data_IF_415865941700
#
_entry.id   IF_415865941700
#
_cell.length_a   1.000
_cell.length_b   1.000
_cell.length_c   1.000
_cell.angle_alpha   90.00
_cell.angle_beta   90.00
_cell.angle_gamma   90.00
#
_symmetry.space_group_name_H-M   'P 1'
#
loop_
_entity.id
_entity.type
_entity.pdbx_description
1 polymer ?
#
# COMPACT_ATOMS: atom_id res chain seq x y z
N UNK A 1 -11.18 -5.03 7.72
CA UNK A 1 -10.14 -4.48 6.83
C UNK A 1 -9.45 -5.90 6.27
N UNK A 2 -9.32 -6.37 5.08
CA UNK A 2 -8.83 -7.86 4.57
C UNK A 2 -7.30 -8.10 5.02
N UNK A 3 -7.17 -9.29 6.03
CA UNK A 3 -5.75 -9.48 6.25
C UNK A 3 -4.99 -9.75 5.12
N UNK A 4 -5.27 -9.82 3.92
CA UNK A 4 -4.52 -10.41 2.61
C UNK A 4 -4.00 -9.34 1.64
N UNK A 5 -4.72 -8.15 1.74
CA UNK A 5 -4.08 -6.76 1.30
C UNK A 5 -3.16 -5.88 2.65
N UNK A 6 -3.30 -6.14 3.51
CA UNK A 6 -2.65 -5.68 4.89
C UNK A 6 -0.69 -6.69 4.53
N UNK A 7 -1.38 -7.88 4.41
CA UNK A 7 0.06 -8.99 4.35
C UNK A 7 1.09 -8.37 2.66
N UNK A 8 -0.24 -7.90 1.86
CA UNK A 8 0.87 -7.53 0.53
C UNK A 8 1.60 -6.19 0.44
N UNK A 9 0.86 -5.06 1.37
CA UNK A 9 1.58 -4.03 1.81
C UNK A 9 2.33 -3.88 2.82
N UNK A 10 2.55 -5.25 3.85
CA UNK A 10 3.73 -5.10 4.36
C UNK A 10 4.77 -6.03 3.57
N UNK A 11 5.01 -6.73 2.38
CA UNK A 11 5.95 -6.69 1.32
C UNK A 11 6.17 -5.73 1.12
N UNK A 12 5.03 -4.57 0.83
CA UNK A 12 5.23 -3.27 0.00
C UNK A 12 6.33 -2.64 0.86
N UNK A 13 6.11 -2.55 1.96
CA UNK A 13 7.18 -1.95 3.09
C UNK A 13 8.69 -2.46 3.46
N UNK A 14 8.37 -3.85 3.12
CA UNK A 14 9.88 -4.56 3.36
C UNK A 14 10.49 -4.31 1.72
N UNK A 15 10.08 -4.41 0.73
CA UNK A 15 10.75 -3.45 -0.60
C UNK A 15 11.17 -2.34 -1.16
N UNK A 16 10.06 -1.64 -0.18
CA UNK A 16 10.79 -0.28 -0.12
C UNK A 16 11.77 0.09 0.88
N UNK A 17 12.49 -0.62 2.14
CA UNK A 17 13.28 -0.38 2.65
C UNK A 17 14.64 -0.74 2.05
N UNK A 18 14.46 -1.66 1.21
CA UNK A 18 15.60 -2.85 0.13
C UNK A 18 16.41 -1.69 -0.50
N UNK A 19 15.21 -0.68 -1.70
CA UNK A 19 15.93 0.40 -2.49
C UNK A 19 15.30 0.86 -3.04
N UNK A 20 15.00 2.01 -4.21
CA UNK A 20 13.68 2.68 -5.37
C UNK A 20 13.55 1.99 -6.28
N UNK A 21 14.62 1.04 -6.71
CA UNK A 21 14.63 0.63 -8.24
C UNK A 21 14.05 -1.35 -8.49
N UNK A 22 13.18 -1.05 -7.85
CA UNK A 22 11.95 -2.33 -7.69
C UNK A 22 10.91 -2.63 -8.15
N UNK A 23 10.38 -3.31 -8.83
CA UNK A 23 9.06 -3.17 -9.63
C UNK A 23 8.44 -4.51 -8.82
N UNK A 24 7.28 -4.06 -8.63
CA UNK A 24 6.30 -4.28 -7.80
C UNK A 24 4.40 -4.65 -8.41
N UNK A 25 4.58 -6.14 -8.69
CA UNK A 25 3.61 -6.08 -9.63
C UNK A 25 2.19 -7.21 -8.78
N UNK A 26 1.57 -5.92 -9.17
CA UNK A 26 -0.06 -6.39 -8.19
C UNK A 26 -0.50 -7.74 -9.38
N UNK A 27 -0.87 -8.46 -9.28
CA UNK A 27 -1.54 -9.32 -10.51
C UNK A 27 -2.81 -9.36 -9.59
N UNK A 28 -3.28 -10.00 -8.89
CA UNK A 28 -4.73 -10.22 -7.69
C UNK A 28 -4.69 -9.45 -6.87
N UNK A 29 -4.31 -8.16 -6.93
CA UNK A 29 -4.86 -6.68 -6.17
C UNK A 29 -5.28 -5.77 -7.03
N UNK A 30 -5.21 -6.18 -8.17
CA UNK A 30 -5.39 -4.90 -9.38
C UNK A 30 -7.18 -5.31 -9.73
N UNK A 31 -7.06 -7.12 -9.34
CA UNK A 31 -8.35 -7.22 -9.99
C UNK A 31 -9.63 -7.60 -9.45
N UNK A 32 -9.11 -6.88 -8.11
CA UNK A 32 -10.31 -7.55 -6.78
C UNK A 32 -10.81 -6.86 -6.11
N UNK A 33 -10.50 -5.40 -6.44
CA UNK A 33 -10.77 -3.90 -5.87
C UNK A 33 -12.65 -3.59 -6.32
N UNK A 34 -13.09 -3.30 -5.36
CA UNK A 34 -14.40 -3.34 -5.43
C UNK A 34 -14.94 -2.79 -6.62
N UNK A 35 -14.11 -1.60 -7.52
CA UNK A 35 -14.11 -0.33 -8.00
C UNK A 35 -13.28 -0.74 -9.70
N UNK A 36 -12.86 -1.51 -9.96
CA UNK A 36 -12.54 -2.20 -10.57
C UNK A 36 -10.49 -2.01 -10.77
N UNK A 37 -10.18 -2.17 -12.28
CA UNK A 37 -8.25 -1.95 -12.39
C UNK A 37 -7.97 -0.67 -12.03
N UNK A 38 -9.09 0.45 -12.34
CA UNK A 38 -8.24 1.63 -12.22
C UNK A 38 -7.75 2.49 -10.68
N UNK A 39 -9.32 2.46 -9.89
CA UNK A 39 -8.96 2.56 -8.55
C UNK A 39 -7.98 1.65 -7.85
N UNK A 40 -7.73 0.14 -8.14
CA UNK A 40 -7.06 -0.28 -7.41
C UNK A 40 -5.73 0.18 -8.21
N UNK A 41 -5.65 0.00 -9.13
CA UNK A 41 -3.59 0.90 -9.31
C UNK A 41 -3.77 2.34 -8.77
N UNK A 42 -4.00 3.15 -8.39
CA UNK A 42 -4.43 4.09 -7.73
C UNK A 42 -4.09 3.78 -6.00
N UNK A 43 -4.70 2.84 -5.93
CA UNK A 43 -4.37 2.70 -4.32
C UNK A 43 -3.11 2.34 -4.12
N UNK A 44 -2.78 1.29 -5.24
CA UNK A 44 -1.24 0.67 -4.76
C UNK A 44 -0.28 1.75 -5.05
N UNK A 45 -0.24 2.65 -6.06
CA UNK A 45 0.81 3.64 -6.09
C UNK A 45 0.38 4.62 -4.77
N UNK A 46 -0.54 4.89 -3.73
CA UNK A 46 -1.05 5.46 -2.62
C UNK A 46 0.02 4.90 -1.59
N UNK A 47 -0.33 3.54 -1.74
CA UNK A 47 0.39 2.67 -0.45
C UNK A 47 1.69 3.10 -0.55
N UNK A 48 2.19 3.11 -1.93
CA UNK A 48 4.05 3.08 -1.65
C UNK A 48 4.48 4.29 -2.10
N UNK A 49 3.39 5.37 -2.63
CA UNK A 49 3.93 7.28 -2.25
C UNK A 49 4.09 7.05 -0.69
N UNK A 50 3.01 6.48 0.10
CA UNK A 50 3.22 6.28 1.75
C UNK A 50 4.10 6.26 2.55
N UNK A 51 4.35 4.86 1.69
CA UNK A 51 5.80 4.32 2.52
C UNK A 51 7.27 4.95 1.88
N UNK A 52 7.50 5.26 1.12
CA UNK A 52 8.52 6.06 0.45
C UNK A 52 8.42 7.39 1.43
N UNK A 53 7.33 7.91 1.10
CA UNK A 53 7.56 9.31 2.42
C UNK A 53 7.91 8.82 3.89
N UNK A 54 7.02 8.01 4.36
CA UNK A 54 7.92 7.65 6.06
C UNK A 54 8.69 7.02 6.09
N UNK A 55 9.37 6.59 4.78
CA UNK A 55 10.89 5.70 5.12
C UNK A 55 12.02 6.72 4.75
N UNK A 56 11.10 8.32 4.00
CA UNK A 56 12.71 9.14 3.97
C UNK A 56 12.33 10.37 5.41
N UNK A 57 11.10 10.24 6.14
CA UNK A 57 11.13 10.53 7.39
C UNK A 57 11.98 9.89 8.43
N UNK A 58 12.42 8.66 7.92
CA UNK A 58 12.94 7.59 8.94
C UNK A 58 12.06 6.53 9.96
N UNK A 59 11.38 6.91 9.57
CA UNK A 59 9.86 5.77 10.23
C UNK A 59 10.11 4.16 9.81
N UNK A 60 10.06 3.58 11.25
CA UNK A 60 10.52 1.90 10.70
C UNK A 60 9.05 1.72 9.94
N UNK A 61 9.42 1.20 8.79
CA UNK A 61 8.11 0.74 8.19
C UNK A 61 7.89 -1.21 8.14
N UNK A 62 8.93 -1.35 8.84
CA UNK A 62 8.61 -2.87 9.25
C UNK A 62 7.80 -2.90 10.93
N UNK A 63 7.55 -1.86 11.52
CA UNK A 63 6.80 -1.56 12.89
C UNK A 63 5.86 -0.69 12.80
N UNK A 64 5.38 0.15 11.84
CA UNK A 64 4.97 1.42 11.64
C UNK A 64 4.12 1.07 10.13
N UNK A 65 4.19 0.37 9.01
CA UNK A 65 3.86 0.33 7.97
C UNK A 65 2.19 -0.07 7.91
N UNK A 66 2.03 -0.69 9.41
CA UNK A 66 0.10 -0.72 9.29
C UNK A 66 -0.47 0.70 9.37
N UNK A 67 0.27 1.54 10.09
CA UNK A 67 -0.17 2.83 10.62
C UNK A 67 -0.46 3.95 9.43
N UNK A 68 0.49 3.64 8.68
CA UNK A 68 1.01 4.72 7.70
C UNK A 68 -0.10 4.28 6.47
N UNK A 69 -0.10 3.02 6.29
CA UNK A 69 -1.40 2.74 5.39
C UNK A 69 -2.77 3.27 5.99
N UNK A 70 -2.94 2.93 6.85
CA UNK A 70 -4.13 3.33 7.55
C UNK A 70 -4.67 5.05 7.66
N UNK A 71 -3.33 5.64 8.30
CA UNK A 71 -3.50 7.65 7.49
C UNK A 71 -3.43 7.73 6.21
N UNK A 72 -3.05 7.20 5.52
CA UNK A 72 -3.21 7.27 3.67
C UNK A 72 -4.54 6.60 3.80
N UNK A 73 -5.07 5.95 3.72
CA UNK A 73 -6.73 5.61 3.66
C UNK A 73 -7.75 6.46 3.96
N UNK A 74 -7.18 7.40 4.79
CA UNK A 74 -8.32 8.42 5.84
C UNK A 74 -8.30 9.46 3.84
N UNK A 75 -7.02 9.43 3.40
CA UNK A 75 -6.83 10.71 2.47
C UNK A 75 -7.33 9.67 0.72
N UNK A 76 -7.45 8.49 0.77
CA UNK A 76 -7.85 8.10 -0.34
C UNK A 76 -9.14 7.11 -0.10
N UNK A 77 -9.93 7.20 -0.79
CA UNK A 77 -11.33 6.71 -0.86
C UNK A 77 -11.21 5.23 -1.93
N UNK A 78 -9.77 5.16 -2.61
CA UNK A 78 -9.74 3.63 -3.36
C UNK A 78 -9.13 3.10 -2.29
N UNK A 79 -7.63 4.19 -1.78
CA UNK A 79 -6.86 2.84 -0.52
C UNK A 79 -7.87 2.23 0.45
N UNK A 80 -8.95 3.00 0.90
CA UNK A 80 -9.95 2.69 1.80
C UNK A 80 -10.91 1.51 0.93
N UNK A 81 -11.28 1.50 0.46
CA UNK A 81 -11.91 0.52 -0.64
C UNK A 81 -11.03 -0.46 -0.58
N UNK A 82 -10.24 -0.53 -1.06
CA UNK A 82 -8.75 -1.56 -1.11
C UNK A 82 -8.60 -2.27 0.46
N UNK A 83 -8.80 -1.46 1.06
CA UNK A 83 -8.44 -1.79 2.82
C UNK A 83 -9.42 -2.59 3.27
N UNK A 84 -10.62 -2.58 2.56
CA UNK A 84 -12.02 -3.24 3.34
C UNK A 84 -12.54 -4.10 2.60
N UNK A 85 -11.92 -4.10 1.43
CA UNK A 85 -12.44 -5.87 0.92
C UNK A 85 -10.67 -7.16 1.06
#
# INVERSE_FOLDING_TARGET
CSTRYFRRYSCLAYACAIRDLWVLQFGGGTLGHPWGNAPSAVANRLALEACVQARNEGRNLATEGNAIIREASKWSYELAAACEV
#
